data_IF_179075057883
#
_entry.id   IF_179075057883
#
_cell.length_a   1.000
_cell.length_b   1.000
_cell.length_c   1.000
_cell.angle_alpha   90.00
_cell.angle_beta   90.00
_cell.angle_gamma   90.00
#
_symmetry.space_group_name_H-M   'P 1'
#
loop_
_entity.id
_entity.type
_entity.pdbx_description
1 polymer ?
#
# COMPACT_ATOMS: atom_id res chain seq x y z
N UNK A 1 -3.47 -13.64 4.95
CA UNK A 1 -2.91 -13.02 5.32
C UNK A 1 -3.20 -12.93 6.89
N UNK A 2 -1.67 -12.86 7.43
CA UNK A 2 -1.67 -12.71 9.23
C UNK A 2 -2.30 -11.41 9.66
N UNK A 3 -3.11 -11.57 10.41
CA UNK A 3 -3.25 -10.92 11.67
C UNK A 3 -1.95 -9.92 12.17
N UNK A 4 -2.13 -8.93 11.84
CA UNK A 4 -0.66 -8.35 12.40
C UNK A 4 -1.08 -7.60 13.65
N UNK A 5 -1.98 -7.95 14.90
CA UNK A 5 -1.97 -7.89 15.86
C UNK A 5 -1.50 -9.12 17.12
N UNK A 6 -1.17 -9.71 15.91
CA UNK A 6 -0.67 -11.52 16.75
C UNK A 6 0.68 -11.67 17.12
N UNK A 7 1.67 -10.72 17.16
CA UNK A 7 2.97 -10.58 17.40
C UNK A 7 3.36 -9.13 17.69
N UNK A 8 4.82 -8.65 17.88
CA UNK A 8 4.96 -7.18 18.50
C UNK A 8 5.96 -6.83 17.27
N UNK A 9 6.07 -7.03 16.47
CA UNK A 9 7.01 -6.96 15.22
C UNK A 9 6.32 -5.88 14.44
N UNK A 10 4.71 -5.74 14.00
CA UNK A 10 4.60 -4.75 13.22
C UNK A 10 4.49 -3.24 14.73
N UNK A 11 4.00 -3.74 15.75
CA UNK A 11 4.19 -2.10 16.76
C UNK A 11 5.79 -2.16 16.54
N UNK A 12 7.03 -2.86 16.85
CA UNK A 12 8.16 -2.48 16.99
C UNK A 12 8.57 -1.48 15.70
N UNK A 13 7.86 -2.00 14.14
CA UNK A 13 8.27 -1.25 13.03
C UNK A 13 7.46 0.12 13.21
N UNK A 14 6.11 -0.15 13.44
CA UNK A 14 5.70 1.54 14.05
C UNK A 14 6.34 2.27 15.10
N UNK A 15 6.89 1.90 15.94
CA UNK A 15 7.90 2.93 16.81
C UNK A 15 9.07 3.34 16.31
N UNK A 16 9.88 2.82 15.12
CA UNK A 16 10.74 2.82 13.95
C UNK A 16 10.60 3.93 13.82
N UNK A 17 9.24 3.64 12.89
CA UNK A 17 8.77 4.92 12.12
C UNK A 17 8.28 6.44 12.99
N UNK A 18 7.59 6.16 14.06
CA UNK A 18 7.40 6.96 14.89
C UNK A 18 8.62 7.70 15.22
N UNK A 19 9.86 6.87 15.35
CA UNK A 19 11.20 7.77 15.82
C UNK A 19 11.59 8.86 14.27
N UNK A 20 11.30 8.45 13.59
CA UNK A 20 12.29 9.21 12.39
C UNK A 20 11.34 10.10 12.08
N UNK A 21 9.98 10.01 12.26
CA UNK A 21 8.84 11.74 11.96
C UNK A 21 9.26 12.35 13.47
N UNK A 22 9.64 12.08 14.58
CA UNK A 22 10.31 12.43 15.52
C UNK A 22 11.38 13.23 15.58
N UNK A 23 12.43 12.87 14.47
CA UNK A 23 13.74 12.99 14.50
C UNK A 23 13.60 14.08 13.63
N UNK A 24 12.66 14.21 12.28
CA UNK A 24 12.25 14.87 11.43
C UNK A 24 11.84 16.33 11.68
N UNK A 25 11.12 16.36 12.70
CA UNK A 25 10.67 17.51 13.67
C UNK A 25 10.78 17.96 14.54
N UNK A 26 12.02 17.51 15.08
CA UNK A 26 13.04 18.35 16.15
C UNK A 26 12.17 17.91 17.55
N UNK A 27 11.80 16.92 17.94
CA UNK A 27 11.01 16.92 18.84
C UNK A 27 12.21 16.64 20.54
N UNK A 28 11.29 17.63 20.96
CA UNK A 28 12.20 18.14 22.55
C UNK A 28 12.56 16.69 23.24
N UNK A 29 12.97 16.71 24.43
CA UNK A 29 13.17 15.90 25.46
C UNK A 29 11.79 15.76 26.33
N UNK A 30 10.77 15.40 26.26
CA UNK A 30 9.45 15.40 26.98
C UNK A 30 9.04 14.13 26.57
N UNK A 31 7.70 14.10 26.93
CA UNK A 31 6.63 13.03 27.02
C UNK A 31 5.76 13.50 25.55
N UNK A 32 5.90 12.84 24.31
CA UNK A 32 5.51 13.28 23.26
C UNK A 32 4.00 12.50 22.92
N UNK A 33 3.01 13.19 22.49
CA UNK A 33 1.80 12.94 22.41
C UNK A 33 1.85 12.58 20.65
N UNK A 34 1.26 11.52 20.54
CA UNK A 34 0.90 10.44 18.98
C UNK A 34 -0.19 10.30 18.45
N UNK A 35 -0.48 11.55 17.86
CA UNK A 35 -1.84 11.12 16.39
C UNK A 35 -1.23 10.06 15.59
N UNK A 36 -1.62 8.45 15.79
CA UNK A 36 -1.38 7.29 14.82
C UNK A 36 -2.19 7.08 13.97
N UNK A 37 -1.87 7.73 12.78
CA UNK A 37 -3.03 7.31 11.26
C UNK A 37 -2.69 6.40 10.86
N UNK A 38 -3.24 5.02 10.58
CA UNK A 38 -2.88 3.79 10.29
C UNK A 38 -3.90 2.87 9.19
N UNK A 39 -3.18 1.68 8.33
CA UNK A 39 -3.91 1.30 7.20
C UNK A 39 -3.97 -0.40 7.56
N UNK A 40 -5.47 -0.75 6.82
CA UNK A 40 -5.80 -2.26 7.07
C UNK A 40 -5.85 -2.81 5.41
N UNK A 41 -6.06 -3.81 5.19
CA UNK A 41 -6.41 -4.19 3.45
C UNK A 41 -7.82 -3.69 3.63
N UNK A 42 -8.44 -3.16 2.86
CA UNK A 42 -9.87 -3.41 2.35
C UNK A 42 -10.81 -4.49 3.36
N UNK A 43 -10.61 -5.28 2.62
CA UNK A 43 -11.11 -6.89 2.93
C UNK A 43 -11.21 -6.76 4.64
N UNK A 44 -10.08 -6.32 4.94
CA UNK A 44 -10.15 -6.67 6.76
C UNK A 44 -9.89 -5.32 7.69
N UNK A 45 -10.48 -4.74 6.89
CA UNK A 45 -11.15 -2.98 7.90
C UNK A 45 -12.31 -3.30 8.50
N UNK A 46 -13.65 -3.83 7.75
CA UNK A 46 -15.07 -3.88 7.96
C UNK A 46 -14.72 -4.58 9.58
N UNK A 47 -13.60 -5.85 9.49
CA UNK A 47 -13.72 -6.70 11.11
C UNK A 47 -12.90 -6.57 11.80
N UNK A 48 -11.42 -5.80 11.14
CA UNK A 48 -10.70 -5.58 12.20
C UNK A 48 -9.78 -3.96 12.38
N UNK A 49 -10.29 -3.37 12.35
CA UNK A 49 -10.39 -1.89 12.16
C UNK A 49 -10.21 -1.67 14.22
N UNK A 50 -11.12 -2.05 14.49
CA UNK A 50 -11.42 -1.66 16.35
C UNK A 50 -10.08 -2.64 16.94
N UNK A 51 -10.37 -3.78 16.39
CA UNK A 51 -9.01 -4.86 16.97
C UNK A 51 -7.54 -4.05 16.64
N UNK A 52 -7.54 -3.66 15.61
CA UNK A 52 -6.12 -3.13 15.11
C UNK A 52 -6.06 -1.29 15.66
N UNK A 53 -6.92 -0.60 16.14
CA UNK A 53 -7.31 0.13 17.12
C UNK A 53 -6.33 0.27 18.55
N UNK A 54 -6.98 -0.99 19.20
CA UNK A 54 -6.60 -1.30 20.48
C UNK A 54 -5.55 -1.73 20.41
N UNK A 55 -4.93 -2.32 19.59
CA UNK A 55 -3.87 -3.18 19.43
C UNK A 55 -2.61 -2.00 20.00
N UNK A 56 -2.85 -0.33 19.71
CA UNK A 56 -1.97 0.32 19.52
C UNK A 56 -2.10 1.24 20.51
N UNK A 57 -3.51 1.22 21.25
CA UNK A 57 -4.11 2.25 21.96
C UNK A 57 -3.67 1.72 23.68
N UNK A 58 -4.23 0.38 24.08
CA UNK A 58 -3.53 -0.15 24.75
C UNK A 58 -2.30 -0.69 25.85
N UNK A 59 -1.58 0.72 25.27
CA UNK A 59 -0.33 1.05 25.79
C UNK A 59 -0.28 2.12 26.52
N UNK A 60 0.02 2.50 28.03
CA UNK A 60 0.60 3.53 28.47
C UNK A 60 1.87 4.54 27.91
N UNK A 61 2.22 4.93 28.86
CA UNK A 61 3.49 5.22 28.25
C UNK A 61 4.45 4.47 28.08
N UNK A 62 5.00 4.95 26.70
CA UNK A 62 5.45 4.03 25.70
C UNK A 62 7.18 4.25 25.82
N UNK A 63 8.15 3.26 26.22
CA UNK A 63 9.49 4.07 26.30
C UNK A 63 10.08 3.48 25.41
N UNK A 64 11.07 4.16 24.34
CA UNK A 64 12.18 3.14 23.89
C UNK A 64 13.21 3.93 23.41
N UNK A 65 14.00 3.05 23.03
CA UNK A 65 16.19 3.95 22.13
C UNK A 65 15.60 3.47 20.86
N UNK A 66 16.30 4.66 20.62
CA UNK A 66 16.19 4.61 18.62
C UNK A 66 17.51 5.26 17.80
N UNK A 67 18.86 5.38 18.20
CA UNK A 67 19.96 5.51 17.40
C UNK A 67 20.93 6.28 19.13
N UNK A 68 20.50 5.37 19.72
CA UNK A 68 21.04 5.49 21.20
C UNK A 68 20.53 7.19 21.95
N UNK A 69 19.30 7.54 20.84
CA UNK A 69 18.44 8.37 21.73
C UNK A 69 17.34 8.04 22.68
N UNK A 70 16.70 8.60 23.98
CA UNK A 70 15.82 8.02 24.28
C UNK A 70 14.49 8.74 23.99
N UNK A 71 13.45 7.68 23.98
CA UNK A 71 12.10 8.35 22.98
C UNK A 71 10.75 8.25 24.76
N UNK A 72 10.37 9.08 24.55
CA UNK A 72 8.90 8.54 25.61
C UNK A 72 7.58 9.13 24.99
N UNK A 73 6.68 7.96 24.70
CA UNK A 73 5.68 8.46 23.81
C UNK A 73 3.69 8.29 24.45
N UNK A 74 2.97 8.81 24.22
CA UNK A 74 1.76 8.16 24.47
C UNK A 74 1.21 8.48 22.93
N UNK A 75 0.59 7.36 22.92
CA UNK A 75 -0.66 7.14 21.35
C UNK A 75 -1.86 8.04 22.01
N UNK A 76 -2.21 8.59 21.75
CA UNK A 76 -3.16 9.87 21.76
C UNK A 76 -4.35 8.98 21.35
N UNK A 77 -4.33 9.14 19.67
CA UNK A 77 -5.60 8.93 18.83
C UNK A 77 -4.92 7.92 17.60
N UNK A 78 -5.67 6.80 17.55
CA UNK A 78 -5.35 5.89 16.59
C UNK A 78 -6.66 5.94 15.83
N UNK A 79 -5.81 6.30 14.53
CA UNK A 79 -7.05 6.20 13.31
C UNK A 79 -6.77 5.43 12.53
N UNK A 80 -7.42 4.56 11.82
CA UNK A 80 -7.43 3.64 10.82
C UNK A 80 -8.08 4.02 9.83
N UNK A 81 -7.59 3.48 8.49
CA UNK A 81 -8.17 4.03 7.17
C UNK A 81 -8.00 2.48 6.41
N UNK A 82 -8.83 2.45 5.35
CA UNK A 82 -8.73 1.31 4.72
C UNK A 82 -7.62 1.77 3.36
N UNK A 83 -6.55 0.84 3.26
CA UNK A 83 -5.48 0.75 2.60
C UNK A 83 -6.36 1.21 1.27
N UNK A 84 -5.67 1.24 0.12
CA UNK A 84 -5.94 2.06 -1.57
C UNK A 84 -6.80 3.04 -1.44
N UNK A 85 -7.36 3.23 -0.48
CA UNK A 85 -8.54 4.67 -0.53
C UNK A 85 -7.57 5.88 -0.11
N UNK A 86 -6.68 5.64 0.79
CA UNK A 86 -6.06 6.36 1.31
C UNK A 86 -5.19 6.93 0.14
N UNK A 87 -4.64 5.73 -0.47
CA UNK A 87 -3.10 6.51 -1.56
C UNK A 87 -4.04 7.03 -2.93
N UNK A 88 -5.48 7.02 -3.20
CA UNK A 88 -5.78 8.18 -3.80
C UNK A 88 -6.56 9.43 -3.59
N UNK A 89 -6.54 9.43 -2.29
CA UNK A 89 -7.23 11.21 -1.62
C UNK A 89 -6.04 11.91 -2.04
N UNK A 90 -5.02 12.11 -1.95
CA UNK A 90 -4.47 13.34 -2.62
C UNK A 90 -4.58 13.81 -3.93
N UNK A 91 -5.62 13.03 -4.40
CA UNK A 91 -5.77 13.13 -6.14
C UNK A 91 -7.46 13.04 -5.90
N UNK A 92 -8.02 12.81 -5.47
CA UNK A 92 -9.46 13.15 -5.21
C UNK A 92 -9.91 13.49 -6.03
N UNK A 93 -9.56 14.99 -6.57
CA UNK A 93 -10.20 15.53 -7.65
C UNK A 93 -10.55 15.08 -8.60
N UNK A 94 -10.14 14.19 -9.54
CA UNK A 94 -10.09 13.43 -10.31
C UNK A 94 -11.32 12.61 -10.34
N UNK A 95 -11.45 11.55 -8.97
CA UNK A 95 -12.45 10.42 -8.64
C UNK A 95 -14.02 10.91 -8.50
N UNK A 96 -14.03 11.91 -7.25
CA UNK A 96 -15.24 12.14 -6.91
C UNK A 96 -16.48 12.33 -7.98
N UNK A 97 -16.30 12.78 -9.50
CA UNK A 97 -17.25 13.08 -10.24
C UNK A 97 -17.10 11.88 -11.18
N UNK A 98 -16.58 10.55 -10.74
CA UNK A 98 -16.22 9.24 -11.47
C UNK A 98 -17.28 8.05 -10.86
N UNK A 99 -18.45 7.64 -11.59
CA UNK A 99 -19.34 6.75 -11.15
C UNK A 99 -18.96 5.67 -10.48
N UNK A 100 -18.00 4.79 -10.96
CA UNK A 100 -16.97 4.46 -10.67
C UNK A 100 -15.85 4.01 -11.14
N UNK A 101 -14.62 3.69 -9.99
CA UNK A 101 -13.10 3.45 -10.28
C UNK A 101 -12.83 2.46 -9.29
N UNK A 102 -12.13 1.47 -10.47
CA UNK A 102 -11.55 0.45 -9.56
C UNK A 102 -9.93 0.87 -9.26
N UNK A 103 -9.99 0.59 -7.64
CA UNK A 103 -8.34 0.99 -6.81
C UNK A 103 -7.79 -0.05 -7.09
N UNK A 104 -6.59 -0.76 -7.56
CA UNK A 104 -6.06 -1.82 -7.65
C UNK A 104 -4.40 -1.61 -7.19
N UNK A 105 -4.19 -2.17 -5.89
CA UNK A 105 -3.09 -1.93 -5.15
C UNK A 105 -2.09 -3.08 -5.33
N UNK A 106 -0.58 -2.96 -6.36
CA UNK A 106 0.15 -4.40 -6.23
C UNK A 106 0.72 -3.94 -5.34
N UNK A 107 0.91 -5.06 -4.79
CA UNK A 107 2.16 -5.20 -3.61
C UNK A 107 2.82 -6.06 -3.76
N UNK A 108 4.35 -6.55 -2.74
CA UNK A 108 4.85 -7.47 -2.79
C UNK A 108 4.21 -8.81 -2.89
N UNK A 109 3.13 -9.47 -1.86
CA UNK A 109 2.31 -10.38 -2.00
C UNK A 109 1.62 -10.21 -2.77
N UNK A 110 0.43 -9.40 -2.92
CA UNK A 110 -0.78 -9.70 -2.96
C UNK A 110 -1.31 -8.27 -3.93
N UNK A 111 -2.24 -8.70 -5.02
CA UNK A 111 -2.82 -7.54 -5.90
C UNK A 111 -3.82 -7.38 -5.00
N UNK A 112 -4.38 -6.24 -4.30
CA UNK A 112 -5.73 -5.54 -3.78
C UNK A 112 -6.77 -4.69 -4.54
N UNK A 113 -8.04 -5.55 -4.29
CA UNK A 113 -8.76 -3.88 -5.50
C UNK A 113 -9.85 -3.74 -4.64
N UNK A 114 -9.75 -2.26 -4.85
CA UNK A 114 -10.84 -1.74 -3.72
C UNK A 114 -11.65 -1.30 -4.99
N UNK A 115 -13.29 -0.84 -4.83
CA UNK A 115 -14.32 -0.43 -5.59
C UNK A 115 -14.73 0.75 -5.18
N UNK A 116 -13.99 2.20 -6.08
CA UNK A 116 -14.92 3.43 -5.23
C UNK A 116 -16.07 3.88 -6.23
N UNK A 117 -17.28 4.42 -5.50
CA UNK A 117 -18.63 4.55 -6.15
C UNK A 117 -18.64 6.41 -5.61
N UNK A 118 -18.61 6.66 -6.74
CA UNK A 118 -18.70 8.54 -6.44
C UNK A 118 -17.90 8.91 -5.18
N UNK A 119 -16.67 8.36 -5.89
CA UNK A 119 -15.28 9.21 -4.95
C UNK A 119 -15.55 8.27 -3.51
N UNK A 120 -16.36 7.47 -3.15
CA UNK A 120 -16.40 6.89 -1.47
C UNK A 120 -16.11 5.16 -1.55
N UNK A 121 -14.95 4.40 -1.17
CA UNK A 121 -15.07 3.36 -0.67
C UNK A 121 -16.21 1.95 -0.43
N UNK A 122 -16.63 1.43 -1.62
CA UNK A 122 -17.69 0.38 -1.21
C UNK A 122 -16.22 -0.67 0.01
N UNK A 123 -16.83 -0.67 0.56
CA UNK A 123 -16.36 -2.04 1.11
C UNK A 123 -16.79 -3.44 1.19
N UNK A 124 -17.92 -3.53 0.39
CA UNK A 124 -18.39 -5.02 0.61
C UNK A 124 -17.53 -5.42 -1.05
N UNK A 125 -16.83 -4.86 -1.96
CA UNK A 125 -16.51 -4.79 -3.23
C UNK A 125 -14.67 -4.86 -3.07
N UNK A 126 -14.56 -5.59 -1.87
CA UNK A 126 -12.95 -5.95 -1.69
C UNK A 126 -12.28 -7.15 -2.00
N UNK A 127 -11.50 -7.16 -3.24
CA UNK A 127 -10.56 -8.76 -3.28
C UNK A 127 -9.40 -8.42 -2.83
N UNK A 128 -8.42 -9.68 -2.99
CA UNK A 128 -7.29 -9.81 -2.68
C UNK A 128 -6.59 -10.97 -3.54
N UNK A 129 -5.60 -10.91 -4.35
CA UNK A 129 -5.35 -11.95 -5.14
C UNK A 129 -4.43 -12.21 -4.56
N UNK A 130 -3.57 -13.80 -4.49
CA UNK A 130 -2.08 -14.13 -3.99
C UNK A 130 -0.91 -13.36 -5.78
N UNK A 131 -0.78 -12.23 -6.21
CA UNK A 131 -0.53 -12.13 -7.44
C UNK A 131 0.83 -10.73 -7.23
N UNK A 132 1.29 -11.08 -5.97
CA UNK A 132 2.12 -9.97 -5.68
C UNK A 132 3.36 -9.99 -6.83
N UNK A 133 4.55 -8.69 -6.34
CA UNK A 133 5.96 -8.93 -7.26
C UNK A 133 6.92 -9.82 -6.52
N UNK A 134 6.76 -10.23 -5.48
CA UNK A 134 7.66 -11.39 -4.85
C UNK A 134 7.14 -12.67 -5.28
N UNK A 135 5.87 -13.07 -5.89
CA UNK A 135 5.20 -14.19 -6.79
C UNK A 135 6.16 -13.87 -7.87
N UNK A 136 5.79 -13.14 -8.49
CA UNK A 136 6.26 -13.17 -9.70
C UNK A 136 8.06 -12.91 -10.24
N UNK A 137 8.90 -12.74 -8.99
CA UNK A 137 9.85 -12.52 -8.82
C UNK A 137 10.37 -14.03 -8.87
N UNK A 138 10.08 -15.16 -7.78
CA UNK A 138 10.57 -16.16 -8.05
C UNK A 138 10.53 -16.87 -9.13
N UNK A 139 9.12 -16.97 -9.63
CA UNK A 139 8.08 -17.34 -11.18
C UNK A 139 9.76 -16.71 -12.23
N UNK A 140 9.94 -15.66 -12.21
CA UNK A 140 10.89 -15.62 -12.92
C UNK A 140 11.88 -16.15 -13.01
N UNK A 141 12.62 -16.26 -11.42
CA UNK A 141 14.13 -16.33 -11.44
C UNK A 141 14.35 -18.23 -11.69
N UNK A 142 13.26 -18.71 -11.55
CA UNK A 142 12.97 -20.17 -11.83
C UNK A 142 12.97 -20.63 -13.02
N UNK A 143 12.42 -19.76 -13.83
CA UNK A 143 12.43 -19.44 -15.46
C UNK A 143 13.70 -19.81 -15.78
N UNK A 144 14.57 -18.23 -15.32
CA UNK A 144 15.90 -18.66 -16.37
C UNK A 144 16.58 -18.76 -15.68
N UNK A 145 16.52 -19.81 -14.70
CA UNK A 145 17.42 -20.39 -13.61
C UNK A 145 17.26 -22.01 -15.17
N UNK A 146 15.82 -22.31 -14.79
CA UNK A 146 15.71 -23.61 -15.88
C UNK A 146 15.59 -23.29 -17.54
N UNK A 147 15.77 -22.21 -17.57
CA UNK A 147 15.90 -21.93 -19.39
C UNK A 147 17.71 -21.78 -19.79
N UNK A 148 18.13 -20.94 -19.04
CA UNK A 148 19.75 -20.47 -18.79
C UNK A 148 20.82 -20.52 -18.00
N UNK A 149 20.52 -21.80 -17.81
CA UNK A 149 21.38 -22.52 -16.19
C UNK A 149 22.13 -20.83 -15.63
N UNK A 150 21.11 -20.03 -15.62
CA UNK A 150 21.52 -19.03 -14.27
C UNK A 150 20.82 -18.07 -13.07
N UNK A 151 21.52 -17.56 -12.31
CA UNK A 151 21.21 -17.47 -10.91
C UNK A 151 20.79 -15.84 -11.16
N UNK A 152 19.81 -15.35 -11.03
CA UNK A 152 19.38 -13.91 -10.66
C UNK A 152 19.23 -13.86 -9.50
N UNK A 153 18.82 -12.68 -8.93
CA UNK A 153 18.08 -11.76 -7.82
C UNK A 153 17.02 -10.83 -8.25
N UNK A 154 16.46 -10.03 -7.38
CA UNK A 154 15.11 -9.16 -7.55
C UNK A 154 15.64 -8.14 -8.11
N UNK A 155 17.30 -7.47 -8.25
CA UNK A 155 17.86 -6.51 -8.45
C UNK A 155 18.13 -6.62 -9.76
N UNK A 156 18.88 -7.27 -10.67
CA UNK A 156 18.32 -7.98 -12.14
C UNK A 156 17.32 -8.05 -12.61
N UNK A 157 16.34 -8.02 -11.97
CA UNK A 157 14.46 -8.17 -12.73
C UNK A 157 14.33 -6.55 -12.70
N UNK A 158 14.69 -6.21 -11.80
CA UNK A 158 13.88 -4.15 -11.19
C UNK A 158 14.95 -3.40 -12.35
N UNK A 159 16.16 -4.21 -12.52
CA UNK A 159 16.91 -3.09 -13.89
C UNK A 159 16.68 -3.73 -14.81
N UNK A 160 16.08 -5.23 -15.67
CA UNK A 160 15.26 -5.08 -16.87
C UNK A 160 14.10 -4.19 -17.06
N UNK A 161 13.32 -4.04 -16.07
CA UNK A 161 12.19 -3.53 -16.19
C UNK A 161 12.18 -2.49 -16.54
N UNK A 162 13.08 -1.89 -15.38
CA UNK A 162 13.61 -0.16 -15.51
C UNK A 162 14.36 1.00 -16.53
N UNK A 163 14.81 -0.54 -17.44
CA UNK A 163 15.74 -0.09 -18.58
C UNK A 163 16.89 0.33 -18.10
N UNK A 164 17.25 -0.01 -16.56
CA UNK A 164 18.99 0.48 -16.21
C UNK A 164 19.59 -1.03 -16.52
N UNK A 165 21.18 -0.09 -16.70
CA UNK A 165 22.00 -0.99 -17.63
C UNK A 165 22.20 -2.12 -16.59
N UNK A 166 22.40 -3.42 -16.92
CA UNK A 166 22.82 -4.75 -17.11
C UNK A 166 23.85 -5.39 -17.95
N UNK A 167 24.61 -6.62 -17.43
CA UNK A 167 25.24 -7.57 -18.07
C UNK A 167 24.71 -8.64 -18.31
N UNK A 168 23.13 -8.47 -18.34
CA UNK A 168 22.15 -10.51 -18.61
C UNK A 168 22.40 -10.04 -20.15
N UNK A 169 22.51 -11.16 -20.36
CA UNK A 169 22.12 -11.58 -22.66
C UNK A 169 20.44 -11.07 -22.10
N UNK A 170 20.97 -11.02 -23.96
CA UNK A 170 19.64 -10.55 -24.33
C UNK A 170 17.98 -11.59 -24.34
N UNK A 171 18.64 -12.29 -24.69
CA UNK A 171 17.86 -13.48 -24.15
C UNK A 171 17.31 -14.00 -22.85
N UNK A 172 17.95 -13.72 -21.89
CA UNK A 172 18.07 -13.56 -20.69
C UNK A 172 16.82 -12.15 -20.73
N UNK A 173 17.28 -11.36 -20.68
CA UNK A 173 16.29 -10.07 -21.00
C UNK A 173 14.66 -10.78 -21.41
N UNK A 174 14.74 -10.86 -22.72
CA UNK A 174 13.29 -11.48 -23.04
C UNK A 174 12.82 -12.00 -22.12
N UNK A 175 13.73 -13.48 -21.86
CA UNK A 175 12.42 -14.25 -20.57
C UNK A 175 12.29 -13.35 -19.57
N UNK A 176 12.70 -12.37 -18.93
CA UNK A 176 12.30 -11.62 -17.65
C UNK A 176 11.36 -10.72 -18.77
N UNK A 177 11.25 -10.34 -19.55
CA UNK A 177 10.06 -9.28 -19.79
C UNK A 177 8.56 -10.37 -20.46
N UNK A 178 8.76 -11.33 -21.23
CA UNK A 178 7.88 -12.33 -21.45
C UNK A 178 7.38 -12.58 -20.12
N UNK A 179 7.93 -13.34 -19.10
CA UNK A 179 7.16 -13.85 -17.77
C UNK A 179 6.29 -11.98 -16.96
N UNK A 180 7.23 -11.49 -16.97
CA UNK A 180 6.26 -9.95 -16.73
C UNK A 180 5.75 -10.00 -17.02
N UNK A 181 5.06 -9.65 -18.47
CA UNK A 181 3.91 -9.49 -19.59
C UNK A 181 3.08 -10.78 -18.84
N UNK A 182 3.40 -12.06 -19.06
CA UNK A 182 2.32 -13.07 -18.77
C UNK A 182 1.77 -13.23 -17.47
N UNK A 183 2.71 -12.54 -16.05
CA UNK A 183 2.26 -12.19 -15.07
C UNK A 183 0.77 -11.11 -14.44
N UNK A 184 1.49 -10.01 -15.69
CA UNK A 184 -0.03 -9.05 -15.69
C UNK A 184 -0.86 -9.15 -16.70
N UNK A 185 -0.90 -9.99 -17.43
CA UNK A 185 -2.07 -10.36 -18.24
C UNK A 185 -3.02 -11.45 -17.27
N UNK A 186 -2.15 -12.11 -16.29
CA UNK A 186 -2.40 -13.17 -15.43
C UNK A 186 -3.74 -12.49 -14.05
N UNK A 187 -2.97 -11.55 -14.07
CA UNK A 187 -3.40 -10.41 -12.89
C UNK A 187 -5.10 -9.96 -13.41
N UNK A 188 -5.16 -9.47 -14.80
CA UNK A 188 -6.01 -8.47 -15.53
C UNK A 188 -7.43 -10.07 -15.61
N UNK A 189 -6.51 -11.00 -15.59
CA UNK A 189 -7.60 -12.25 -16.38
C UNK A 189 -8.29 -12.63 -14.88
N UNK A 190 -7.51 -12.78 -13.87
CA UNK A 190 -8.20 -12.81 -12.56
C UNK A 190 -9.61 -11.67 -12.07
N UNK A 191 -8.91 -10.70 -11.91
CA UNK A 191 -10.11 -9.62 -12.10
C UNK A 191 -11.18 -9.40 -12.66
N UNK A 192 -11.15 -10.00 -13.76
CA UNK A 192 -12.54 -10.37 -14.68
C UNK A 192 -13.30 -11.36 -14.47
N UNK A 193 -12.69 -12.18 -13.54
CA UNK A 193 -13.01 -13.29 -13.10
C UNK A 193 -13.94 -13.61 -11.72
N UNK A 194 -13.27 -12.16 -11.19
CA UNK A 194 -13.75 -11.51 -9.86
C UNK A 194 -14.72 -10.34 -10.46
N UNK A 195 -15.42 -9.64 -11.64
CA UNK A 195 -16.25 -9.19 -12.48
C UNK A 195 -15.74 -7.49 -12.48
N UNK A 196 -14.19 -7.64 -12.08
CA UNK A 196 -13.55 -6.73 -12.30
C UNK A 196 -13.45 -6.15 -13.91
N UNK A 197 -13.90 -5.32 -14.44
CA UNK A 197 -13.92 -5.26 -16.08
C UNK A 197 -13.06 -3.79 -15.98
N UNK A 198 -12.14 -3.33 -16.40
CA UNK A 198 -11.20 -2.59 -16.72
C UNK A 198 -11.54 -2.16 -18.09
N UNK A 199 -12.43 -2.07 -18.71
CA UNK A 199 -12.79 -1.89 -20.42
C UNK A 199 -13.89 -1.04 -20.22
N UNK A 200 -14.41 -1.47 -19.24
CA UNK A 200 -15.60 -0.26 -19.06
C UNK A 200 -15.73 0.29 -17.64
N UNK A 201 -14.81 0.26 -16.98
CA UNK A 201 -14.27 1.28 -15.62
C UNK A 201 -12.63 1.71 -15.62
N UNK A 202 -12.61 2.79 -15.58
CA UNK A 202 -11.39 3.26 -15.04
C UNK A 202 -10.65 2.52 -13.71
N UNK A 203 -9.53 2.56 -14.09
CA UNK A 203 -8.38 2.00 -12.43
C UNK A 203 -8.07 2.83 -12.68
N UNK A 204 -7.37 2.84 -11.31
CA UNK A 204 -6.06 3.92 -10.73
C UNK A 204 -5.13 2.65 -9.99
N UNK A 205 -4.05 2.46 -10.59
CA UNK A 205 -2.83 1.50 -10.05
C UNK A 205 -1.84 1.97 -9.10
N UNK A 206 -1.96 1.58 -8.05
CA UNK A 206 -1.02 2.18 -7.16
C UNK A 206 -0.32 1.15 -6.51
N UNK A 207 0.71 1.27 -6.02
CA UNK A 207 1.72 -0.06 -5.14
C UNK A 207 3.16 0.54 -5.57
N UNK A 208 4.10 -0.10 -5.29
CA UNK A 208 5.55 -0.46 -5.93
C UNK A 208 5.83 -1.41 -7.17
N UNK A 209 4.92 -2.41 -7.30
CA UNK A 209 4.20 -3.26 -8.30
C UNK A 209 4.18 -2.57 -9.51
N UNK A 210 3.01 -1.63 -9.37
CA UNK A 210 2.13 -1.25 -10.54
C UNK A 210 3.05 -0.32 -11.36
N UNK A 211 4.15 0.03 -10.64
CA UNK A 211 5.29 0.97 -11.19
C UNK A 211 5.54 -0.10 -12.14
N UNK A 212 6.27 -1.15 -11.98
CA UNK A 212 7.06 -1.85 -12.67
C UNK A 212 6.45 -2.82 -13.72
N UNK A 213 5.07 -2.76 -13.46
CA UNK A 213 4.02 -3.33 -14.11
C UNK A 213 3.42 -2.34 -15.16
N UNK A 214 3.15 -1.15 -14.89
CA UNK A 214 2.62 -0.18 -15.52
C UNK A 214 3.11 -0.44 -17.73
N UNK A 215 3.97 -0.85 -18.23
CA UNK A 215 4.04 -0.36 -19.77
C UNK A 215 3.43 -1.76 -20.51
N UNK A 216 3.21 -2.72 -19.29
CA UNK A 216 2.32 -4.25 -19.75
C UNK A 216 0.99 -3.83 -19.27
N UNK A 217 0.79 -3.21 -18.50
CA UNK A 217 -1.24 -2.48 -18.15
C UNK A 217 -1.20 -1.81 -19.25
N UNK A 218 -0.53 -0.94 -19.00
CA UNK A 218 -0.83 0.17 -20.24
C UNK A 218 -1.17 -0.28 -21.57
N UNK A 219 -0.41 -1.06 -21.99
CA UNK A 219 -0.71 -1.78 -23.60
C UNK A 219 -1.54 -2.90 -23.64
N UNK A 220 -1.87 -3.24 -22.20
CA UNK A 220 -3.35 -4.15 -22.65
C UNK A 220 -4.57 -4.04 -22.98
N UNK A 221 -5.17 -4.31 -24.06
CA UNK A 221 -6.54 -4.50 -24.25
C UNK A 221 -7.53 -4.51 -23.39
N UNK A 222 -7.22 -5.06 -22.09
CA UNK A 222 -7.95 -5.10 -21.22
C UNK A 222 -8.27 -4.00 -20.15
N UNK A 223 -7.25 -3.08 -20.92
CA UNK A 223 -7.69 -1.52 -19.74
C UNK A 223 -7.72 -0.43 -20.73
N UNK A 224 -8.80 0.08 -20.45
CA UNK A 224 -9.50 1.17 -21.51
C UNK A 224 -8.83 2.44 -21.03
N UNK A 225 -8.45 2.75 -19.29
CA UNK A 225 -8.63 3.79 -19.10
C UNK A 225 -7.84 3.26 -17.51
N UNK A 226 -6.72 4.05 -17.45
CA UNK A 226 -5.59 3.47 -16.30
C UNK A 226 -4.86 5.39 -15.67
N UNK A 227 -5.08 4.96 -14.01
CA UNK A 227 -3.75 6.14 -14.04
C UNK A 227 -2.51 5.50 -13.13
N UNK A 228 -1.70 5.78 -12.83
CA UNK A 228 -0.83 5.64 -11.87
C UNK A 228 -0.42 6.67 -11.27
N UNK A 229 0.07 5.88 -9.58
CA UNK A 229 0.23 6.98 -8.82
C UNK A 229 1.43 6.46 -8.43
N UNK A 230 2.41 7.29 -8.83
CA UNK A 230 3.76 6.89 -8.43
C UNK A 230 4.71 6.50 -7.33
N UNK A 231 3.66 7.59 -6.06
CA UNK A 231 4.27 7.61 -4.84
C UNK A 231 4.11 6.20 -4.34
N UNK A 232 5.44 5.83 -3.90
CA UNK A 232 5.21 4.13 -3.42
C UNK A 232 4.83 4.99 -1.59
N UNK A 233 4.81 5.97 -1.26
CA UNK A 233 4.37 6.19 -0.11
C UNK A 233 3.00 6.92 0.14
N UNK A 234 1.82 6.70 -1.25
CA UNK A 234 0.86 7.25 -1.27
C UNK A 234 -0.42 6.57 -0.11
N UNK A 235 -0.30 5.77 0.10
CA UNK A 235 -1.18 5.03 1.21
C UNK A 235 -0.89 6.26 2.95
N UNK A 236 0.39 6.15 3.00
CA UNK A 236 0.80 6.78 4.45
C UNK A 236 0.35 8.39 4.03
N UNK A 237 1.04 9.38 3.12
CA UNK A 237 -0.14 10.61 3.07
C UNK A 237 -0.81 10.92 2.85
N UNK A 238 -2.01 9.60 2.10
CA UNK A 238 -3.45 9.25 2.35
C UNK A 238 -3.97 9.40 3.63
N UNK A 239 -2.98 8.44 4.62
CA UNK A 239 -3.53 8.37 6.20
C UNK A 239 -2.98 9.57 7.10
N UNK A 240 -2.05 10.54 7.02
CA UNK A 240 -2.01 11.52 7.29
C UNK A 240 -3.29 12.73 6.63
N UNK A 241 -3.25 13.27 5.46
CA UNK A 241 -3.80 13.96 5.07
C UNK A 241 -6.18 13.43 5.99
N UNK A 242 -6.39 11.83 5.55
CA UNK A 242 -7.02 11.79 6.14
C UNK A 242 -7.55 11.68 8.10
N UNK A 243 -6.12 11.56 8.40
CA UNK A 243 -5.99 11.92 9.82
C UNK A 243 -6.20 13.44 10.78
N UNK A 244 -5.68 14.00 9.86
CA UNK A 244 -5.76 15.86 9.93
C UNK A 244 -7.16 15.58 9.84
N UNK A 245 -7.40 15.64 8.56
CA UNK A 245 -9.53 16.00 8.51
C UNK A 245 -9.84 15.56 9.75
N UNK A 246 -10.38 14.29 9.85
CA UNK A 246 -10.74 13.74 11.08
C UNK A 246 -10.51 14.31 12.19
N UNK A 247 -8.70 14.45 12.78
CA UNK A 247 -8.59 15.54 13.95
C UNK A 247 -9.58 17.03 14.28
N UNK A 248 -9.64 17.39 12.90
CA UNK A 248 -9.54 18.95 12.89
C UNK A 248 -11.19 18.29 13.07
N UNK A 249 -12.58 18.32 12.59
CA UNK A 249 -13.75 17.64 13.15
C UNK A 249 -13.98 17.38 14.49
N UNK A 250 -12.96 16.07 15.03
CA UNK A 250 -12.93 16.21 16.52
C UNK A 250 -12.76 17.31 17.81
N UNK A 251 -12.11 18.44 17.36
CA UNK A 251 -11.55 18.93 17.78
C UNK A 251 -12.54 20.63 17.57
N UNK A 252 -13.29 20.69 16.73
CA UNK A 252 -14.37 21.57 15.91
C UNK A 252 -15.79 20.92 16.52
N UNK A 253 -15.94 19.97 17.31
CA UNK A 253 -17.23 19.34 17.69
C UNK A 253 -17.50 20.64 18.62
N UNK A 254 -19.06 20.84 19.27
CA UNK A 254 -19.28 21.39 19.82
C UNK A 254 -19.43 20.31 21.43
N UNK A 255 -18.86 20.42 22.44
CA UNK A 255 -18.41 19.45 23.83
C UNK A 255 -17.00 19.18 23.73
N UNK A 256 -15.81 19.88 23.59
CA UNK A 256 -14.19 18.92 23.45
C UNK A 256 -14.23 19.92 24.76
N UNK A 257 -14.53 20.94 25.54
CA UNK A 257 -13.98 21.65 26.81
C UNK A 257 -14.02 20.53 28.23
N UNK A 258 -13.14 19.86 28.06
CA UNK A 258 -13.15 18.59 28.95
C UNK A 258 -12.24 17.86 28.74
N UNK A 259 -11.08 17.56 27.86
CA UNK A 259 -10.04 16.65 27.70
C UNK A 259 -8.48 16.90 27.48
N UNK A 260 -8.34 18.12 28.21
CA UNK A 260 -7.19 18.73 28.01
C UNK A 260 -6.42 18.17 29.00
#
# INVERSE_FOLDING_TARGET
MRDKTRDERYFILSLFAIAKELEAHGSGTGIQKIDLSIGLPPEHYGALKEKFADYFKNRDLIKFVYKDKPYNIIIYHVLVFPQAFAAVVPNSSKIVNTLRVFVIDIGGYTTDVLLLKNGKPDLQFCRSLETGIITMNNEIMRKVSALHDMLIEDEHISAVLTGADTILPDDVKQTICGATKLHADNILNQLRELQVDLRSNPAIFIGGGSILLRPFLEQSPLVAKADFVENPNANALGYEMLGNQKLHILTQAPGSEGLA
#
